data_IF_905683718047
#
_entry.id   IF_905683718047
#
_cell.length_a   1.000
_cell.length_b   1.000
_cell.length_c   1.000
_cell.angle_alpha   90.00
_cell.angle_beta   90.00
_cell.angle_gamma   90.00
#
_symmetry.space_group_name_H-M   'P 1'
#
loop_
_entity.id
_entity.type
_entity.pdbx_description
1 polymer ?
#
# COMPACT_ATOMS: atom_id res chain seq x y z
N UNK A 1 -12.36 -3.38 10.02
CA UNK A 1 -12.58 -2.86 9.23
C UNK A 1 -13.54 -1.49 9.31
N UNK A 2 -12.78 -0.79 8.22
CA UNK A 2 -13.36 0.72 8.54
C UNK A 2 -14.78 1.15 7.75
N UNK A 3 -16.00 1.76 7.90
CA UNK A 3 -17.01 1.98 6.65
C UNK A 3 -16.59 1.39 5.52
N UNK A 4 -15.40 1.68 4.64
CA UNK A 4 -15.21 1.42 3.17
C UNK A 4 -14.79 -0.08 3.18
N UNK A 5 -14.58 -0.96 4.44
CA UNK A 5 -13.88 -2.57 4.35
C UNK A 5 -12.41 -2.23 4.36
N UNK A 6 -11.30 -0.81 4.62
CA UNK A 6 -10.61 -1.27 4.82
C UNK A 6 -9.81 -1.76 6.17
N UNK A 7 -8.73 -2.63 6.45
CA UNK A 7 -8.13 -2.63 7.63
C UNK A 7 -7.67 -1.41 8.50
N UNK A 8 -7.47 -1.39 9.40
CA UNK A 8 -6.74 0.01 10.10
C UNK A 8 -5.80 -0.56 11.31
N UNK A 9 -4.32 -0.03 11.61
CA UNK A 9 -3.70 0.13 12.70
C UNK A 9 -4.52 0.55 13.71
N UNK A 10 -4.79 -0.34 14.85
CA UNK A 10 -5.68 0.18 16.42
C UNK A 10 -4.27 0.29 17.57
N UNK A 11 -3.62 -0.54 17.11
CA UNK A 11 -2.48 -1.00 18.76
C UNK A 11 -1.17 -1.37 18.27
N UNK A 12 -0.27 -0.41 18.71
CA UNK A 12 1.53 -0.81 18.80
C UNK A 12 1.48 -1.26 20.09
N UNK A 13 2.02 -2.96 20.08
CA UNK A 13 2.39 -3.76 20.80
C UNK A 13 3.15 -4.45 21.23
N UNK A 14 4.24 -4.30 22.28
CA UNK A 14 5.51 -5.35 22.21
C UNK A 14 5.49 -6.88 22.20
N UNK A 15 4.04 -7.45 22.59
CA UNK A 15 4.12 -8.81 22.28
C UNK A 15 3.02 -9.12 21.83
N UNK A 16 2.57 -10.14 20.78
CA UNK A 16 1.89 -10.56 20.20
C UNK A 16 0.46 -10.74 21.09
N UNK A 17 -0.74 -9.89 20.54
CA UNK A 17 -1.69 -10.21 21.50
C UNK A 17 -2.60 -11.52 21.28
N UNK A 18 -3.17 -11.80 21.82
CA UNK A 18 -4.15 -13.17 22.73
C UNK A 18 -5.06 -13.43 21.38
N UNK A 19 -5.51 -12.53 20.72
CA UNK A 19 -6.64 -12.84 19.65
C UNK A 19 -6.59 -11.74 18.65
N UNK A 20 -6.73 -11.69 17.62
CA UNK A 20 -7.07 -11.31 15.71
C UNK A 20 -5.97 -11.35 15.23
N UNK A 21 -6.19 -10.92 14.38
CA UNK A 21 -5.01 -10.57 13.43
C UNK A 21 -4.05 -9.27 13.67
N UNK A 22 -2.85 -9.92 13.68
CA UNK A 22 -1.25 -8.99 13.60
C UNK A 22 -0.67 -8.91 12.80
N UNK A 23 0.28 -7.78 12.82
CA UNK A 23 1.59 -7.59 12.16
C UNK A 23 2.90 -7.57 12.87
N UNK A 24 4.05 -8.59 12.33
CA UNK A 24 4.96 -8.23 13.19
C UNK A 24 6.03 -6.86 12.23
N UNK A 25 6.25 -6.37 12.98
CA UNK A 25 6.50 -4.89 12.00
C UNK A 25 7.75 -4.24 13.03
N UNK A 26 8.94 -3.91 12.16
CA UNK A 26 9.52 -3.10 12.68
C UNK A 26 9.84 -1.64 12.79
N UNK A 27 10.36 -1.02 14.03
CA UNK A 27 9.96 0.45 13.90
C UNK A 27 11.10 0.91 13.84
N UNK A 28 11.01 1.77 12.96
CA UNK A 28 12.21 2.13 11.98
C UNK A 28 12.27 4.08 12.72
N UNK A 29 11.35 4.43 13.36
CA UNK A 29 11.76 5.75 13.81
C UNK A 29 10.37 6.24 14.36
N UNK A 30 10.33 6.87 15.91
CA UNK A 30 9.74 7.35 16.69
C UNK A 30 9.85 8.98 16.52
N UNK A 31 9.03 9.87 16.82
CA UNK A 31 8.64 11.17 17.12
C UNK A 31 7.70 11.51 18.44
N UNK A 32 7.85 12.58 18.81
CA UNK A 32 6.69 13.37 19.68
C UNK A 32 6.62 14.66 19.28
N UNK A 33 5.37 14.49 19.64
CA UNK A 33 3.97 15.25 18.64
C UNK A 33 3.69 16.35 20.26
N UNK A 34 2.95 17.13 20.14
CA UNK A 34 2.37 17.91 21.28
C UNK A 34 1.79 16.90 22.29
N UNK A 35 0.74 16.17 22.08
CA UNK A 35 0.10 15.14 22.11
C UNK A 35 -0.01 13.81 22.44
N UNK A 36 1.03 13.24 21.14
CA UNK A 36 1.48 12.21 20.96
C UNK A 36 2.33 12.00 20.48
N UNK A 37 2.98 10.05 20.46
CA UNK A 37 3.84 9.72 19.85
C UNK A 37 3.63 9.02 18.61
N UNK A 38 4.33 9.81 17.51
CA UNK A 38 3.94 9.24 16.44
C UNK A 38 5.38 7.98 16.01
N UNK A 39 4.79 6.85 15.28
CA UNK A 39 5.68 5.74 14.82
C UNK A 39 5.91 5.41 13.21
N UNK A 40 7.11 5.45 12.34
CA UNK A 40 7.20 4.84 11.62
C UNK A 40 7.75 3.46 11.25
N UNK A 41 6.54 3.03 10.29
CA UNK A 41 7.36 1.21 11.14
C UNK A 41 7.30 0.88 9.51
N UNK A 42 8.20 -0.19 9.00
CA UNK A 42 8.43 -1.05 7.87
C UNK A 42 7.54 -1.74 7.72
N UNK A 43 6.68 -1.95 6.87
CA UNK A 43 5.55 -2.50 6.32
C UNK A 43 6.45 -3.81 5.29
N UNK A 44 6.01 -5.15 5.90
CA UNK A 44 6.80 -6.30 5.67
C UNK A 44 6.30 -7.21 4.21
N UNK A 45 5.28 -6.01 3.55
CA UNK A 45 5.02 -6.27 2.06
C UNK A 45 5.91 -4.87 1.59
N UNK A 46 6.43 -4.93 0.41
CA UNK A 46 7.74 -3.85 -0.03
C UNK A 46 7.62 -4.04 -1.38
N UNK A 47 7.54 -5.03 -2.37
CA UNK A 47 7.60 -5.49 -3.43
C UNK A 47 6.19 -5.95 -3.78
N UNK A 48 5.98 -5.91 -5.19
CA UNK A 48 4.85 -6.35 -6.08
C UNK A 48 5.38 -6.47 -7.32
N UNK A 49 5.17 -7.84 -7.98
CA UNK A 49 6.24 -8.37 -8.89
C UNK A 49 4.85 -8.59 -10.32
N UNK A 50 5.01 -7.75 -11.45
CA UNK A 50 4.58 -7.69 -13.01
C UNK A 50 5.29 -8.67 -13.43
N UNK A 51 4.65 -8.95 -14.53
CA UNK A 51 5.51 -10.03 -15.77
C UNK A 51 6.41 -8.91 -16.55
N UNK A 52 7.55 -9.58 -16.79
CA UNK A 52 8.70 -9.04 -17.69
C UNK A 52 8.08 -8.05 -18.97
N UNK A 53 8.40 -6.75 -18.81
CA UNK A 53 8.36 -6.01 -20.06
C UNK A 53 7.07 -5.25 -19.82
N UNK A 54 6.67 -5.32 -18.36
CA UNK A 54 4.90 -4.18 -18.19
C UNK A 54 6.08 -3.19 -16.91
N UNK A 55 7.22 -3.38 -16.77
CA UNK A 55 7.53 -2.41 -15.68
C UNK A 55 7.72 -1.04 -16.21
N UNK A 56 8.27 -0.63 -16.78
CA UNK A 56 8.24 0.86 -17.78
C UNK A 56 6.73 1.15 -18.19
N UNK A 57 5.73 0.24 -18.13
CA UNK A 57 4.36 0.79 -18.51
C UNK A 57 4.07 1.08 -17.24
N UNK A 58 4.01 -0.04 -15.81
CA UNK A 58 3.47 0.76 -14.94
C UNK A 58 4.31 1.85 -14.27
N UNK A 59 5.71 2.47 -14.03
CA UNK A 59 6.37 3.02 -14.32
C UNK A 59 5.79 4.63 -15.05
N UNK A 60 5.63 4.57 -16.30
CA UNK A 60 5.37 5.67 -16.97
C UNK A 60 3.50 5.93 -16.12
N UNK A 61 2.83 4.75 -15.82
CA UNK A 61 1.57 5.26 -15.71
C UNK A 61 1.19 5.40 -14.00
N UNK A 62 2.01 5.50 -13.07
CA UNK A 62 2.08 5.62 -12.01
C UNK A 62 3.31 7.09 -11.99
N UNK A 63 4.27 7.42 -12.67
CA UNK A 63 5.01 8.69 -12.63
C UNK A 63 4.48 10.03 -12.07
N UNK A 64 3.23 9.70 -12.07
CA UNK A 64 2.55 11.37 -11.54
C UNK A 64 1.90 10.45 -9.81
N UNK A 65 2.38 9.55 -9.29
CA UNK A 65 1.14 9.09 -8.24
C UNK A 65 1.89 9.41 -7.42
N UNK A 66 3.20 9.99 -7.26
CA UNK A 66 4.18 10.59 -5.63
C UNK A 66 3.28 12.23 -5.58
N UNK A 67 2.37 12.18 -4.68
CA UNK A 67 2.32 13.17 -3.91
C UNK A 67 2.87 14.43 -3.98
N UNK A 68 3.33 15.34 -5.06
CA UNK A 68 4.21 16.39 -4.46
C UNK A 68 2.88 17.08 -3.70
N UNK A 69 3.87 16.89 -2.21
CA UNK A 69 3.57 17.20 -0.49
C UNK A 69 2.65 18.36 -0.66
N UNK A 70 2.92 19.11 -1.62
CA UNK A 70 2.57 20.84 -1.70
C UNK A 70 2.04 21.11 -2.58
N UNK A 71 1.45 19.57 -3.39
CA UNK A 71 0.39 19.92 -5.09
C UNK A 71 -0.96 19.26 -4.81
N UNK A 72 -1.64 19.65 -3.61
CA UNK A 72 -3.45 18.83 -3.39
C UNK A 72 -4.32 18.99 -4.81
N UNK A 73 -3.61 19.45 -6.05
CA UNK A 73 -4.64 19.47 -7.35
C UNK A 73 -4.99 18.76 -8.14
N UNK A 74 -4.80 17.32 -8.06
CA UNK A 74 -4.56 16.48 -9.27
C UNK A 74 -5.57 14.62 -8.15
N UNK A 75 -6.44 14.84 -8.08
CA UNK A 75 -7.44 12.92 -7.83
C UNK A 75 -5.73 12.22 -7.99
N UNK A 76 -5.27 12.14 -7.31
CA UNK A 76 -4.75 10.36 -7.75
C UNK A 76 -5.66 9.35 -7.25
N UNK A 77 -5.52 8.64 -8.42
CA UNK A 77 -6.34 6.90 -8.46
C UNK A 77 -6.20 7.28 -7.04
N UNK A 78 -7.23 5.87 -6.83
CA UNK A 78 -7.41 5.09 -5.83
C UNK A 78 -6.34 3.60 -5.50
N UNK A 79 -5.61 4.06 -5.03
CA UNK A 79 -4.69 2.61 -4.97
C UNK A 79 -4.59 1.97 -3.60
N UNK A 80 -4.67 0.48 -3.54
CA UNK A 80 -4.65 0.07 -1.92
C UNK A 80 -4.42 -0.97 -2.22
N UNK A 81 -4.13 -1.89 -1.56
CA UNK A 81 -3.52 -4.00 -1.59
C UNK A 81 -4.42 -4.52 -0.84
N UNK A 82 -4.79 -5.67 -1.30
CA UNK A 82 -5.19 -7.10 -0.44
C UNK A 82 -3.76 -7.50 -0.36
N UNK A 83 -4.13 -7.80 1.67
CA UNK A 83 -2.93 -8.45 2.07
C UNK A 83 -3.66 -9.39 2.87
N UNK A 84 -3.28 -10.70 3.12
CA UNK A 84 -3.57 -11.59 3.90
C UNK A 84 -2.35 -11.69 5.35
N UNK A 85 -3.26 -11.95 6.60
CA UNK A 85 -1.59 -11.79 7.34
C UNK A 85 -2.75 -13.36 8.18
N UNK A 86 -1.61 -13.49 8.55
CA UNK A 86 -1.15 -14.94 9.61
C UNK A 86 -0.33 -14.85 10.47
N UNK A 87 -0.65 -15.29 11.55
CA UNK A 87 0.64 -15.30 13.08
C UNK A 87 1.65 -14.33 12.61
N UNK A 88 1.36 -12.87 12.41
CA UNK A 88 2.26 -11.89 12.19
C UNK A 88 2.77 -11.71 11.52
N UNK A 89 2.96 -12.61 10.16
CA UNK A 89 3.30 -12.62 8.91
C UNK A 89 2.12 -12.10 7.68
N UNK A 90 2.70 -11.54 6.53
CA UNK A 90 1.77 -10.75 5.70
C UNK A 90 2.29 -11.17 4.31
N UNK A 91 1.36 -11.40 3.60
CA UNK A 91 1.13 -11.75 2.06
C UNK A 91 0.62 -10.88 1.05
N UNK A 92 1.26 -9.95 -0.01
CA UNK A 92 0.58 -9.43 -0.65
C UNK A 92 0.06 -10.20 -1.68
N UNK A 93 -1.69 -10.14 -2.02
CA UNK A 93 -2.41 -11.04 -2.55
C UNK A 93 -2.47 -10.26 -4.46
N UNK A 94 -3.01 -9.29 -3.92
CA UNK A 94 -2.75 -8.27 -5.01
C UNK A 94 -3.07 -6.62 -4.99
N UNK A 95 -2.93 -5.76 -5.60
CA UNK A 95 -2.71 -4.57 -5.76
C UNK A 95 -3.91 -3.86 -6.49
N UNK A 96 -4.60 -2.70 -5.88
CA UNK A 96 -5.69 -2.41 -6.98
C UNK A 96 -5.32 -0.74 -7.67
N UNK A 97 -5.73 -0.78 -8.48
CA UNK A 97 -5.88 1.14 -8.85
C UNK A 97 -7.22 1.19 -9.45
N UNK A 98 -7.84 1.82 -8.96
CA UNK A 98 -10.09 2.17 -9.19
C UNK A 98 -10.47 1.12 -9.12
N UNK A 99 -10.25 0.17 -8.07
CA UNK A 99 -10.76 -1.12 -8.23
C UNK A 99 -10.47 -2.04 -9.35
N UNK A 100 -9.60 -1.76 -9.78
CA UNK A 100 -9.17 -2.90 -11.09
C UNK A 100 -7.41 -3.27 -10.50
N UNK A 101 -7.42 -4.73 -10.56
CA UNK A 101 -6.20 -5.45 -10.47
C UNK A 101 -4.66 -4.20 -11.41
N UNK A 102 -4.02 -4.32 -10.57
CA UNK A 102 -2.83 -3.19 -11.12
C UNK A 102 -2.26 -4.14 -12.40
N UNK A 103 -2.47 -5.28 -12.40
CA UNK A 103 -1.64 -5.72 -13.58
C UNK A 103 -2.90 -6.21 -14.99
N UNK A 104 -4.13 -5.80 -14.29
CA UNK A 104 -5.18 -5.29 -15.44
C UNK A 104 -5.11 -3.77 -15.76
N UNK A 105 -5.20 -3.01 -14.90
CA UNK A 105 -4.74 -1.55 -15.29
C UNK A 105 -3.12 -1.29 -16.30
N UNK A 106 -2.39 -1.90 -16.19
CA UNK A 106 -1.01 -1.63 -16.47
C UNK A 106 -1.31 -2.09 -18.29
N UNK A 107 -2.24 -3.19 -18.30
CA UNK A 107 -2.85 -3.98 -19.47
C UNK A 107 -3.55 -2.86 -20.56
N UNK A 108 -4.24 -2.11 -20.04
CA UNK A 108 -5.34 -1.36 -20.75
C UNK A 108 -4.37 0.34 -20.78
N UNK A 109 -4.03 0.52 -20.20
CA UNK A 109 -2.83 1.83 -20.45
C UNK A 109 -1.85 1.29 -21.41
N UNK A 110 -1.49 0.17 -21.72
CA UNK A 110 -0.35 -0.32 -22.31
C UNK A 110 -0.86 -0.33 -23.78
N UNK A 111 -1.60 -0.59 -24.42
CA UNK A 111 -3.08 -0.59 -25.21
C UNK A 111 -3.32 0.59 -25.84
N UNK A 112 -3.51 1.77 -24.46
CA UNK A 112 -4.34 2.94 -24.81
C UNK A 112 -2.82 3.99 -25.63
N UNK A 113 -1.86 3.58 -25.00
CA UNK A 113 -0.65 4.35 -25.58
C UNK A 113 0.25 3.73 -26.73
N UNK A 114 -0.80 3.25 -27.44
CA UNK A 114 -0.42 2.16 -28.33
C UNK A 114 -1.14 2.90 -30.01
N UNK A 115 -2.18 3.54 -29.60
CA UNK A 115 -2.74 4.10 -30.79
C UNK A 115 -2.13 6.04 -30.74
#
# INVERSE_FOLDING_TARGET
EDADGFARFSDLLTEAPAEGAFLNVRVNYCWLDEDSIGYRIAMPVDRYYLPEGEGPIAEQATNGWIPDLDNDSLPLPQAYALVRILEGEAALEEVYVDDLPLREWVGIQATSAGD
#
